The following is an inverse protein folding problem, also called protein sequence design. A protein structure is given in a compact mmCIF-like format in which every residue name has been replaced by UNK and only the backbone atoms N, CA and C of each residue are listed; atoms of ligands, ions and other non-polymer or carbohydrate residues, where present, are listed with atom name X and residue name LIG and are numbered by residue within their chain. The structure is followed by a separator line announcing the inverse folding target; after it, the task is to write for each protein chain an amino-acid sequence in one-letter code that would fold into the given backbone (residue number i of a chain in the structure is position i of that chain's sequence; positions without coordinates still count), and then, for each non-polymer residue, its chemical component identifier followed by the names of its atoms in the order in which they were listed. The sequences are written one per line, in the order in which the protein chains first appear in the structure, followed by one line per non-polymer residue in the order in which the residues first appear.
data_IF_980243214944
#
_entry.id   IF_980243214944
#
_cell.length_a   1.000
_cell.length_b   1.000
_cell.length_c   1.000
_cell.angle_alpha   90.00
_cell.angle_beta   90.00
_cell.angle_gamma   90.00
#
_symmetry.space_group_name_H-M   'P 1'
#
loop_
_entity.id
_entity.type
_entity.pdbx_description
1 polymer ?
#
# COMPACT_ATOMS: atom_id res chain seq x y z
N UNK A 1 -37.00 6.90 20.95
CA UNK A 1 -36.51 6.69 22.27
C UNK A 1 -37.01 5.33 22.70
N UNK A 2 -36.23 4.87 23.64
CA UNK A 2 -36.93 3.33 24.30
C UNK A 2 -37.99 3.83 25.72
N UNK A 3 -38.68 3.28 25.53
CA UNK A 3 -40.18 3.26 26.71
C UNK A 3 -39.66 2.28 27.63
N UNK A 4 -39.04 1.10 27.79
CA UNK A 4 -38.53 0.94 28.92
C UNK A 4 -36.93 0.11 28.74
N UNK A 5 -36.09 0.11 29.72
CA UNK A 5 -34.79 -0.38 29.62
C UNK A 5 -34.35 -1.07 30.88
N UNK A 6 -33.79 -2.66 30.39
CA UNK A 6 -34.05 -3.98 31.57
C UNK A 6 -32.28 -4.11 31.62
N UNK A 7 -31.58 -4.09 32.79
CA UNK A 7 -30.07 -4.63 33.03
C UNK A 7 -30.26 -5.80 33.10
N UNK A 8 -29.97 -6.72 31.85
CA UNK A 8 -29.97 -7.78 31.76
C UNK A 8 -28.59 -8.50 32.36
N UNK A 9 -27.63 -7.62 32.90
CA UNK A 9 -26.43 -7.68 33.35
C UNK A 9 -25.29 -6.57 33.52
N UNK A 10 -25.22 -6.41 34.67
CA UNK A 10 -23.58 -5.44 35.00
C UNK A 10 -22.59 -5.62 34.39
N UNK A 11 -21.84 -4.52 33.61
CA UNK A 11 -20.42 -5.18 33.31
C UNK A 11 -19.73 -4.06 34.02
N UNK A 12 -18.41 -4.33 33.90
CA UNK A 12 -16.85 -3.96 34.68
C UNK A 12 -16.97 -2.65 33.25
N UNK A 13 -15.93 -1.33 33.99
CA UNK A 13 -16.12 -0.24 34.15
C UNK A 13 -14.99 -0.70 32.38
N UNK A 14 -15.92 -0.18 31.46
CA UNK A 14 -15.23 -0.02 30.40
C UNK A 14 -13.74 0.72 29.72
N UNK A 15 -12.69 -0.15 29.38
CA UNK A 15 -11.20 0.33 30.03
C UNK A 15 -11.05 1.49 29.06
N UNK A 16 -11.66 1.34 27.90
CA UNK A 16 -11.02 2.58 26.70
C UNK A 16 -11.98 3.71 27.11
N UNK A 17 -11.04 4.67 27.30
CA UNK A 17 -11.54 6.31 27.64
C UNK A 17 -10.99 7.28 26.56
N UNK A 18 -11.23 8.30 26.18
CA UNK A 18 -10.57 9.55 25.57
C UNK A 18 -9.56 9.77 25.70
N UNK A 19 -8.90 9.69 27.01
CA UNK A 19 -7.56 10.04 27.57
C UNK A 19 -6.52 9.13 27.83
N UNK A 20 -6.92 7.99 26.64
CA UNK A 20 -5.85 6.58 26.86
C UNK A 20 -4.88 6.85 25.65
N UNK A 21 -3.60 6.64 26.21
CA UNK A 21 -2.79 6.03 25.08
C UNK A 21 -2.90 6.08 23.55
N UNK A 22 -2.64 5.91 22.42
CA UNK A 22 -2.46 5.04 21.55
C UNK A 22 -1.87 3.83 21.72
N UNK A 23 -1.17 3.17 22.33
CA UNK A 23 -0.53 2.24 22.68
C UNK A 23 -1.04 1.63 23.74
N UNK A 24 -1.81 2.07 24.57
CA UNK A 24 -2.92 1.64 25.44
C UNK A 24 -3.83 0.80 24.64
N UNK A 25 -4.66 1.95 23.53
CA UNK A 25 -5.41 1.51 22.84
C UNK A 25 -4.94 0.45 22.02
N UNK A 26 -3.89 0.56 21.34
CA UNK A 26 -3.35 -0.83 20.70
C UNK A 26 -3.29 -2.22 21.23
N UNK A 27 -2.70 -2.15 22.64
CA UNK A 27 -2.84 -3.44 23.44
C UNK A 27 -4.35 -3.81 23.60
N UNK A 28 -5.49 -2.94 23.79
CA UNK A 28 -6.87 -3.17 24.21
C UNK A 28 -7.74 -3.47 22.72
N UNK A 29 -6.54 -4.14 21.81
CA UNK A 29 -6.96 -3.73 20.45
C UNK A 29 -8.62 -4.74 19.96
N UNK A 30 -8.60 -5.88 20.48
CA UNK A 30 -9.92 -6.67 20.56
C UNK A 30 -11.18 -5.71 21.02
N UNK A 31 -10.65 -4.78 21.88
CA UNK A 31 -12.65 -3.87 22.20
C UNK A 31 -12.25 -2.48 20.78
N UNK A 32 -10.91 -2.21 20.74
CA UNK A 32 -11.10 -0.92 19.84
C UNK A 32 -11.71 -1.24 18.68
N UNK A 33 -11.37 -2.34 17.66
CA UNK A 33 -11.98 -2.81 16.80
C UNK A 33 -13.17 -2.91 16.52
N UNK A 34 -13.97 -3.00 17.39
CA UNK A 34 -15.28 -3.27 17.82
C UNK A 34 -16.11 -1.49 17.46
N UNK A 35 -15.33 -0.39 17.99
CA UNK A 35 -15.48 1.22 18.01
C UNK A 35 -15.94 1.23 16.25
N UNK A 36 -16.96 2.29 16.81
CA UNK A 36 -17.92 2.50 15.30
C UNK A 36 -16.63 3.38 13.90
N UNK A 37 -15.67 4.27 14.83
CA UNK A 37 -14.49 4.22 13.57
C UNK A 37 -13.92 3.49 13.21
N UNK A 38 -13.81 2.07 13.66
CA UNK A 38 -12.63 1.37 13.33
C UNK A 38 -13.87 0.71 12.53
N UNK A 39 -14.86 0.46 12.31
CA UNK A 39 -16.03 -0.03 11.43
C UNK A 39 -16.40 -0.30 10.14
N UNK A 40 -16.10 1.36 10.60
CA UNK A 40 -16.49 2.37 9.37
C UNK A 40 -14.91 2.35 8.18
N UNK A 41 -13.65 2.37 8.92
CA UNK A 41 -12.38 1.99 8.44
C UNK A 41 -12.82 0.66 8.27
N UNK A 42 -12.66 -0.27 8.41
CA UNK A 42 -12.37 -1.95 7.94
C UNK A 42 -13.71 -2.19 6.85
N UNK A 43 -15.17 -1.51 6.73
CA UNK A 43 -15.58 -1.09 5.49
C UNK A 43 -15.05 -0.48 4.16
N UNK A 44 -14.67 0.85 4.34
CA UNK A 44 -13.51 1.16 3.27
C UNK A 44 -12.47 0.32 3.17
N UNK A 45 -11.68 -0.15 3.62
CA UNK A 45 -10.72 -1.06 3.36
C UNK A 45 -11.47 -2.08 2.57
N UNK A 46 -12.35 -3.26 3.35
CA UNK A 46 -12.87 -3.99 2.63
C UNK A 46 -13.41 -3.53 1.15
N UNK A 47 -14.08 -2.29 0.72
CA UNK A 47 -14.49 -1.83 -0.66
C UNK A 47 -13.24 -1.81 -1.24
N UNK A 48 -11.77 -0.92 -0.43
CA UNK A 48 -10.80 -0.56 -1.41
C UNK A 48 -10.30 -1.85 -2.29
N UNK A 49 -10.01 -3.35 -1.46
CA UNK A 49 -9.63 -4.17 -1.76
C UNK A 49 -10.31 -4.52 -3.04
N UNK A 50 -11.77 -5.01 -2.54
CA UNK A 50 -12.34 -5.35 -3.52
C UNK A 50 -12.54 -4.57 -5.65
N UNK A 51 -12.58 -3.38 -4.94
CA UNK A 51 -12.47 -2.37 -6.22
C UNK A 51 -11.14 -2.58 -6.94
N UNK A 52 -9.67 -2.84 -6.77
CA UNK A 52 -8.68 -2.96 -6.90
C UNK A 52 -9.06 -4.83 -7.38
N UNK A 53 -9.84 -5.45 -6.93
CA UNK A 53 -9.77 -6.60 -7.57
C UNK A 53 -10.98 -6.83 -8.84
N UNK A 54 -11.83 -5.83 -8.89
CA UNK A 54 -12.61 -5.37 -10.11
C UNK A 54 -11.47 -5.19 -11.05
N UNK A 55 -11.00 -4.32 -10.91
CA UNK A 55 -9.68 -3.59 -11.71
C UNK A 55 -9.24 -4.47 -12.76
N UNK A 56 -8.55 -5.32 -11.33
CA UNK A 56 -7.24 -6.96 -12.18
C UNK A 56 -8.28 -7.59 -13.00
N UNK A 57 -9.66 -8.08 -12.84
CA UNK A 57 -10.57 -8.66 -13.17
C UNK A 57 -11.02 -7.90 -14.40
N UNK A 58 -11.00 -6.67 -14.47
CA UNK A 58 -11.55 -5.94 -16.19
C UNK A 58 -10.30 -6.48 -17.07
N UNK A 59 -9.02 -5.88 -16.22
CA UNK A 59 -7.63 -5.93 -16.92
C UNK A 59 -7.46 -7.94 -17.85
N UNK A 60 -8.73 -8.63 -17.33
CA UNK A 60 -8.35 -10.23 -17.50
C UNK A 60 -6.45 -10.71 -16.66
N UNK A 61 -6.45 -9.92 -15.45
CA UNK A 61 -5.29 -10.72 -14.50
C UNK A 61 -6.28 -11.56 -13.49
N UNK A 62 -5.29 -12.69 -13.93
CA UNK A 62 -5.65 -14.11 -12.54
C UNK A 62 -5.27 -13.28 -11.09
N UNK A 63 -6.11 -13.83 -10.54
CA UNK A 63 -5.46 -13.62 -9.27
C UNK A 63 -4.75 -15.37 -8.30
N UNK A 64 -3.43 -14.91 -8.20
CA UNK A 64 -3.35 -15.96 -7.38
C UNK A 64 -2.45 -16.17 -5.99
N UNK A 65 -2.59 -16.87 -5.01
CA UNK A 65 -2.06 -17.11 -3.71
C UNK A 65 -0.50 -17.35 -3.32
N UNK A 66 0.09 -16.87 -3.36
CA UNK A 66 1.71 -17.20 -3.59
C UNK A 66 1.84 -17.68 -1.99
N UNK A 67 2.80 -18.66 -1.53
CA UNK A 67 3.11 -19.39 -0.33
C UNK A 67 4.30 -17.77 0.68
N UNK A 68 3.36 -17.51 1.72
CA UNK A 68 4.18 -16.66 2.98
C UNK A 68 5.32 -17.36 3.18
N UNK A 69 6.10 -18.53 3.15
CA UNK A 69 6.86 -19.25 4.11
C UNK A 69 8.18 -19.30 2.57
N UNK A 70 9.21 -19.02 2.61
CA UNK A 70 9.87 -18.84 1.76
C UNK A 70 11.32 -19.30 2.23
N UNK A 71 12.55 -19.82 1.05
CA UNK A 71 13.95 -20.17 1.59
C UNK A 71 14.77 -19.03 1.17
N UNK A 72 13.99 -18.35 0.13
CA UNK A 72 15.07 -17.37 -0.25
C UNK A 72 14.54 -15.72 -0.12
N UNK A 73 15.07 -14.56 0.01
CA UNK A 73 14.68 -13.03 -0.49
C UNK A 73 14.63 -13.12 -1.95
N UNK A 74 13.86 -12.01 -2.33
CA UNK A 74 13.77 -11.51 -3.37
C UNK A 74 14.78 -10.19 -3.70
N UNK A 75 14.75 -9.10 -2.63
CA UNK A 75 15.85 -8.17 -2.15
C UNK A 75 16.00 -7.95 -0.75
N UNK A 76 17.13 -7.67 0.01
CA UNK A 76 17.87 -7.38 1.18
C UNK A 76 17.18 -8.19 1.76
N UNK A 77 18.06 -9.50 1.97
CA UNK A 77 18.10 -10.50 2.94
C UNK A 77 18.42 -9.97 4.03
N UNK A 78 19.02 -9.25 4.67
CA UNK A 78 19.43 -8.56 5.97
C UNK A 78 17.69 -7.72 7.24
N UNK A 79 16.70 -7.87 6.10
CA UNK A 79 15.74 -7.96 6.39
C UNK A 79 14.55 -9.08 6.74
N UNK A 80 14.52 -10.02 6.46
CA UNK A 80 14.00 -11.14 6.67
C UNK A 80 13.48 -11.71 8.22
N UNK A 81 12.56 -12.14 8.42
CA UNK A 81 11.77 -12.68 9.34
C UNK A 81 12.00 -14.21 9.30
N UNK A 82 13.28 -14.53 9.98
CA UNK A 82 13.68 -15.89 10.33
C UNK A 82 12.82 -16.87 10.60
N UNK A 83 12.55 -17.76 10.70
CA UNK A 83 11.72 -18.94 11.14
C UNK A 83 12.67 -20.40 11.29
N UNK A 84 12.35 -20.76 12.06
CA UNK A 84 12.90 -22.13 12.29
C UNK A 84 11.39 -23.53 12.09
N UNK A 85 11.81 -24.02 11.03
CA UNK A 85 11.17 -24.95 10.83
C UNK A 85 11.68 -26.68 10.78
N UNK A 86 11.12 -27.37 11.75
CA UNK A 86 12.53 -28.33 12.37
C UNK A 86 13.73 -28.42 12.25
N UNK A 87 14.52 -28.80 11.38
CA UNK A 87 16.15 -27.99 10.88
C UNK A 87 16.00 -27.77 9.64
N UNK A 88 15.31 -27.04 9.48
CA UNK A 88 15.67 -25.94 8.56
C UNK A 88 14.94 -24.62 9.20
N UNK A 89 15.80 -23.67 8.00
CA UNK A 89 15.52 -22.16 8.24
C UNK A 89 14.81 -21.78 6.82
N UNK A 90 13.42 -20.99 7.49
CA UNK A 90 12.33 -20.49 6.83
C UNK A 90 12.47 -18.55 7.34
N UNK A 91 11.80 -18.31 5.70
CA UNK A 91 11.50 -16.82 6.28
C UNK A 91 9.91 -16.41 5.89
N UNK A 92 9.47 -15.27 6.50
CA UNK A 92 8.60 -14.54 6.03
C UNK A 92 9.01 -13.36 4.54
N UNK A 93 8.12 -14.16 3.78
CA UNK A 93 8.01 -13.17 2.39
C UNK A 93 7.73 -11.69 2.56
N UNK A 94 8.52 -10.94 1.69
CA UNK A 94 9.07 -9.82 1.43
C UNK A 94 7.81 -9.03 0.52
N UNK A 95 7.70 -10.04 -0.51
CA UNK A 95 7.44 -10.10 -1.75
C UNK A 95 6.65 -10.72 -2.77
N UNK A 96 5.64 -11.28 -3.29
CA UNK A 96 5.03 -12.32 -3.85
C UNK A 96 6.17 -12.28 -5.09
N UNK A 97 6.73 -11.47 -5.57
CA UNK A 97 7.17 -11.22 -7.09
C UNK A 97 7.93 -12.36 -7.69
N UNK A 98 8.92 -13.35 -7.09
CA UNK A 98 9.49 -14.90 -8.04
C UNK A 98 8.19 -15.42 -8.23
N UNK A 99 7.37 -15.64 -7.50
CA UNK A 99 6.25 -16.44 -7.96
C UNK A 99 5.54 -16.12 -8.95
N UNK A 100 4.99 -14.63 -9.10
CA UNK A 100 4.26 -14.01 -9.55
C UNK A 100 4.90 -14.24 -10.89
N UNK A 101 6.20 -14.42 -10.97
CA UNK A 101 7.08 -14.37 -12.42
C UNK A 101 7.10 -16.02 -13.06
N UNK A 102 7.13 -16.14 -12.00
CA UNK A 102 7.30 -17.80 -13.12
C UNK A 102 5.59 -18.79 -13.42
N UNK A 103 4.44 -17.99 -11.98
CA UNK A 103 3.16 -18.18 -12.62
C UNK A 103 3.06 -17.34 -14.27
N UNK A 104 3.28 -16.56 -14.60
CA UNK A 104 3.17 -15.50 -15.76
C UNK A 104 3.50 -15.97 -16.80
N UNK A 105 4.32 -17.14 -17.05
CA UNK A 105 4.93 -18.11 -17.99
C UNK A 105 3.64 -18.52 -18.30
N UNK A 106 2.88 -19.21 -17.39
CA UNK A 106 1.51 -20.08 -17.81
C UNK A 106 0.23 -19.54 -17.95
N UNK A 107 0.04 -17.84 -17.14
CA UNK A 107 -1.12 -17.11 -17.05
C UNK A 107 -1.06 -15.75 -17.66
N UNK A 108 0.09 -15.56 -18.05
CA UNK A 108 0.42 -14.04 -18.83
C UNK A 108 0.55 -13.22 -18.11
N UNK A 109 -1.10 -12.83 -17.47
CA UNK A 109 -1.44 -11.89 -16.44
C UNK A 109 -1.70 -12.55 -14.81
N UNK A 110 -1.12 -11.84 -14.10
CA UNK A 110 -1.06 -12.63 -12.91
C UNK A 110 -1.46 -11.02 -11.82
N UNK A 111 -1.83 -11.66 -10.55
CA UNK A 111 -1.61 -10.54 -9.47
C UNK A 111 -1.95 -11.33 -7.73
N UNK A 112 -1.70 -10.77 -7.09
CA UNK A 112 -2.11 -11.35 -5.69
C UNK A 112 -1.80 -10.28 -4.65
N UNK A 113 -3.14 -10.05 -3.64
CA UNK A 113 -3.29 -9.24 -2.61
C UNK A 113 -2.67 -10.51 -1.39
N UNK A 114 -1.88 -9.92 -0.93
CA UNK A 114 -1.06 -11.25 0.15
C UNK A 114 -0.15 -10.16 1.09
N UNK A 115 0.42 -11.12 2.27
CA UNK A 115 0.74 -10.65 3.55
C UNK A 115 2.35 -10.23 2.82
N UNK A 116 3.03 -9.01 3.29
CA UNK A 116 4.27 -9.00 3.08
C UNK A 116 5.19 -8.70 4.16
N UNK A 117 6.09 -9.34 4.80
CA UNK A 117 7.05 -9.08 6.29
C UNK A 117 8.28 -8.52 5.87
N UNK A 118 8.53 -6.91 6.78
CA UNK A 118 9.77 -6.78 6.65
C UNK A 118 10.84 -6.26 7.92
N UNK A 119 11.68 -7.23 8.23
CA UNK A 119 11.99 -6.67 9.78
C UNK A 119 12.88 -5.20 9.47
N UNK A 120 12.65 -4.50 9.08
CA UNK A 120 13.25 -3.29 9.15
C UNK A 120 13.07 -2.05 10.58
N UNK A 121 14.33 -1.47 11.18
CA UNK A 121 14.29 -1.15 12.24
C UNK A 121 13.85 0.30 12.03
N UNK A 122 13.25 0.57 10.78
CA UNK A 122 13.24 2.36 10.50
C UNK A 122 10.92 2.35 11.09
N UNK A 123 11.62 3.69 11.65
CA UNK A 123 10.35 4.44 12.32
C UNK A 123 9.93 5.19 11.37
N UNK A 124 9.33 5.30 10.57
CA UNK A 124 8.39 6.17 9.44
C UNK A 124 7.47 5.85 9.31
N UNK A 125 6.57 6.92 8.94
CA UNK A 125 4.99 6.88 9.02
C UNK A 125 4.62 5.26 7.57
N UNK A 126 5.75 5.10 7.02
CA UNK A 126 5.72 4.14 5.79
C UNK A 126 5.63 3.11 5.96
N UNK A 127 6.88 2.89 7.43
CA UNK A 127 7.20 1.06 7.80
C UNK A 127 6.05 1.12 8.32
N UNK A 128 5.72 -0.85 7.97
CA UNK A 128 4.93 -1.41 8.31
C UNK A 128 5.88 -2.56 8.64
N UNK A 129 5.70 -3.34 9.42
CA UNK A 129 6.65 -4.58 9.62
C UNK A 129 5.60 -5.68 8.61
N UNK A 130 4.30 -5.34 8.87
CA UNK A 130 3.69 -6.29 8.19
C UNK A 130 2.70 -5.12 7.71
N UNK A 131 2.25 -6.08 6.14
CA UNK A 131 1.45 -5.47 5.39
C UNK A 131 0.91 -6.05 4.39
N UNK A 132 -0.88 -5.37 4.00
CA UNK A 132 -0.96 -6.60 2.72
C UNK A 132 -0.60 -5.58 1.19
N UNK A 133 -0.20 -6.65 0.59
CA UNK A 133 0.56 -6.13 -0.58
C UNK A 133 0.32 -6.09 -2.03
N UNK A 134 0.13 -5.45 -2.74
CA UNK A 134 -0.83 -6.01 -4.16
C UNK A 134 0.06 -5.78 -5.45
N UNK A 135 0.31 -7.14 -5.74
CA UNK A 135 1.49 -7.05 -6.48
C UNK A 135 1.33 -7.76 -8.04
N UNK A 136 1.59 -7.42 -9.07
CA UNK A 136 0.83 -8.00 -10.28
C UNK A 136 2.09 -7.92 -11.24
N UNK A 137 1.92 -9.09 -12.14
CA UNK A 137 2.98 -8.96 -13.17
C UNK A 137 2.33 -9.43 -14.60
N UNK A 138 2.88 -9.41 -15.45
CA UNK A 138 2.52 -9.37 -16.73
C UNK A 138 3.65 -9.26 -18.12
N UNK A 139 3.14 -10.31 -18.63
CA UNK A 139 4.48 -10.84 -19.99
C UNK A 139 4.14 -9.48 -21.09
N UNK A 140 5.31 -9.14 -21.51
CA UNK A 140 5.14 -8.54 -23.07
C UNK A 140 4.75 -6.78 -22.57
N UNK A 141 4.71 -6.26 -21.21
CA UNK A 141 4.57 -4.95 -21.08
C UNK A 141 5.72 -4.21 -20.84
N UNK A 142 5.71 -2.72 -21.68
CA UNK A 142 6.37 -1.94 -21.25
C UNK A 142 6.68 -0.67 -20.18
N UNK A 143 7.23 0.09 -20.47
CA UNK A 143 7.00 1.02 -18.68
C UNK A 143 5.79 2.12 -19.04
N UNK A 144 5.25 2.44 -20.46
CA UNK A 144 3.79 2.92 -20.81
C UNK A 144 3.15 2.29 -20.43
N UNK A 145 2.92 1.26 -20.83
CA UNK A 145 1.54 0.11 -20.37
C UNK A 145 1.70 0.29 -18.96
N UNK A 146 2.44 0.08 -17.52
CA UNK A 146 2.76 -0.32 -16.40
C UNK A 146 2.25 1.43 -15.91
N UNK A 147 2.89 2.45 -16.43
CA UNK A 147 2.32 3.84 -16.37
C UNK A 147 0.60 3.86 -16.43
N UNK A 148 0.29 3.63 -17.35
CA UNK A 148 -1.11 3.74 -17.64
C UNK A 148 -2.07 2.72 -16.99
N UNK A 149 -1.69 1.33 -16.45
CA UNK A 149 -2.29 0.22 -15.56
C UNK A 149 -2.45 0.89 -14.31
N UNK A 150 -1.20 1.57 -13.83
CA UNK A 150 -1.09 2.17 -12.45
C UNK A 150 -2.20 3.50 -12.67
N UNK A 151 -2.16 4.26 -13.06
CA UNK A 151 -3.13 5.51 -13.07
C UNK A 151 -4.38 4.94 -13.01
N UNK A 152 -4.75 3.88 -14.24
CA UNK A 152 -5.67 3.73 -14.33
C UNK A 152 -6.35 2.59 -12.96
N UNK A 153 -5.50 2.06 -12.07
CA UNK A 153 -5.73 1.22 -11.04
C UNK A 153 -6.38 2.06 -9.84
N UNK A 154 -5.49 3.11 -9.84
CA UNK A 154 -5.36 4.24 -8.95
C UNK A 154 -7.19 5.14 -9.17
N UNK A 155 -7.21 5.63 -9.83
CA UNK A 155 -8.48 6.43 -10.89
C UNK A 155 -9.56 5.16 -9.82
N UNK A 156 -9.74 4.02 -10.29
CA UNK A 156 -11.04 3.31 -10.54
C UNK A 156 -10.83 2.86 -8.76
N UNK A 157 -10.24 2.77 -7.76
CA UNK A 157 -10.32 2.41 -6.64
C UNK A 157 -10.76 3.89 -6.43
N UNK A 158 -9.72 4.96 -6.24
CA UNK A 158 -10.57 6.38 -5.83
C UNK A 158 -11.92 7.15 -5.93
N UNK A 159 -12.56 6.35 -7.22
CA UNK A 159 -13.64 6.51 -7.59
C UNK A 159 -15.20 5.88 -7.14
N UNK A 160 -14.09 4.21 -6.81
CA UNK A 160 -15.17 3.65 -6.62
C UNK A 160 -15.60 3.67 -5.22
N UNK A 161 -14.20 3.91 -4.88
CA UNK A 161 -14.74 3.90 -2.76
C UNK A 161 -15.08 5.10 -2.63
N UNK A 162 -15.38 6.43 -3.45
CA UNK A 162 -16.00 7.73 -3.54
C UNK A 162 -16.96 8.02 -3.53
N UNK A 163 -17.98 6.78 -4.24
CA UNK A 163 -19.32 6.43 -4.24
C UNK A 163 -19.84 5.66 -3.68
N UNK A 164 -18.80 4.37 -3.39
CA UNK A 164 -19.57 3.03 -2.59
C UNK A 164 -19.29 3.21 -1.04
N UNK A 165 -18.69 4.37 -0.58
CA UNK A 165 -17.97 4.74 0.76
C UNK A 165 -18.70 5.93 1.30
N UNK A 166 -18.82 7.10 0.55
CA UNK A 166 -19.59 8.43 0.76
C UNK A 166 -19.92 8.11 1.98
N UNK A 167 -21.14 7.57 2.77
CA UNK A 167 -21.55 7.87 3.85
C UNK A 167 -20.33 7.78 5.30
N UNK A 168 -19.38 6.83 5.10
CA UNK A 168 -18.65 6.00 5.96
C UNK A 168 -17.17 7.21 5.93
N UNK A 169 -17.04 7.74 4.64
CA UNK A 169 -16.38 9.08 4.52
C UNK A 169 -16.89 10.34 5.57
N UNK A 170 -18.09 10.86 4.99
CA UNK A 170 -18.86 11.85 5.61
C UNK A 170 -18.83 11.71 7.33
N UNK A 171 -19.19 10.27 8.08
CA UNK A 171 -18.91 10.32 9.12
C UNK A 171 -17.59 10.11 10.12
N UNK A 172 -16.75 9.59 9.20
CA UNK A 172 -15.29 9.87 9.32
C UNK A 172 -15.00 11.36 9.52
N UNK A 173 -15.58 12.13 8.77
CA UNK A 173 -14.82 13.96 8.81
C UNK A 173 -13.85 13.62 7.58
N UNK A 174 -13.92 12.91 6.72
CA UNK A 174 -12.69 12.81 5.87
C UNK A 174 -13.19 13.51 4.69
N UNK A 175 -11.76 14.27 3.83
CA UNK A 175 -12.14 14.85 2.43
C UNK A 175 -12.57 13.80 1.30
N UNK A 176 -13.64 13.74 1.26
CA UNK A 176 -14.43 12.50 -0.27
C UNK A 176 -13.50 13.24 -1.30
N UNK A 177 -13.16 14.82 -1.29
CA UNK A 177 -13.10 15.60 -2.74
C UNK A 177 -12.02 15.44 -3.47
N UNK A 178 -11.14 14.89 -2.84
CA UNK A 178 -9.49 14.43 -2.90
C UNK A 178 -10.06 13.41 -3.59
N UNK A 179 -10.29 12.02 -2.92
CA UNK A 179 -10.51 10.85 -3.63
C UNK A 179 -11.15 11.19 -5.60
N UNK A 180 -12.24 12.06 -5.02
CA UNK A 180 -12.64 12.69 -6.22
C UNK A 180 -11.85 13.45 -7.39
N UNK A 181 -10.97 13.86 -7.45
CA UNK A 181 -9.56 14.96 -7.97
C UNK A 181 -8.73 13.45 -8.67
N UNK A 182 -8.59 12.63 -8.01
CA UNK A 182 -7.90 11.63 -8.60
C UNK A 182 -7.89 11.12 -9.89
N UNK A 183 -8.02 11.76 -11.02
CA UNK A 183 -8.00 11.33 -12.24
C UNK A 183 -6.90 11.28 -13.56
N UNK A 184 -6.99 10.32 -14.03
CA UNK A 184 -6.51 10.40 -15.28
C UNK A 184 -6.31 11.17 -16.54
N UNK A 185 -5.12 11.46 -17.29
CA UNK A 185 -3.69 11.10 -17.27
C UNK A 185 -3.14 11.76 -15.62
N UNK A 186 -2.17 10.61 -15.01
CA UNK A 186 -1.14 11.59 -14.12
C UNK A 186 -0.08 12.53 -14.77
N UNK A 187 0.35 13.21 -13.76
CA UNK A 187 1.57 14.27 -14.68
C UNK A 187 2.63 13.11 -14.50
N UNK A 188 3.86 13.25 -15.18
CA UNK A 188 5.22 12.52 -15.70
C UNK A 188 5.83 13.47 -15.27
N UNK A 189 7.20 12.90 -14.51
CA UNK A 189 8.64 13.71 -14.54
C UNK A 189 9.70 13.17 -14.44
N UNK A 190 10.84 12.97 -15.23
CA UNK A 190 12.08 12.36 -14.97
C UNK A 190 13.10 12.72 -13.47
N UNK A 191 13.45 11.75 -13.21
CA UNK A 191 14.29 11.77 -11.66
C UNK A 191 14.65 12.87 -11.70
N UNK A 192 15.84 12.99 -13.49
CA UNK A 192 16.47 14.78 -13.44
C UNK A 192 15.59 15.83 -13.17
N UNK A 193 14.44 16.05 -13.74
CA UNK A 193 13.72 17.39 -12.95
C UNK A 193 12.98 17.58 -11.71
N UNK A 194 12.83 15.81 -10.96
CA UNK A 194 12.30 15.92 -9.88
C UNK A 194 13.91 16.44 -8.81
N UNK A 195 15.08 15.96 -9.08
CA UNK A 195 16.40 16.65 -8.25
C UNK A 195 16.42 18.48 -8.25
N UNK A 196 16.23 18.72 -9.86
CA UNK A 196 16.18 19.69 -9.72
C UNK A 196 15.26 20.86 -8.99
N UNK A 197 14.12 19.99 -9.71
CA UNK A 197 12.95 21.19 -8.16
C UNK A 197 12.63 21.13 -7.26
N UNK A 198 13.55 19.56 -6.06
CA UNK A 198 13.69 19.32 -4.60
C UNK A 198 15.01 20.61 -4.72
N UNK A 199 16.18 20.95 -5.44
CA UNK A 199 17.15 21.43 -4.71
C UNK A 199 16.79 22.75 -4.30
N UNK A 200 15.98 23.60 -4.60
CA UNK A 200 15.92 24.99 -4.01
C UNK A 200 15.23 24.28 -1.99
N UNK A 201 14.76 23.61 -1.97
CA UNK A 201 13.86 23.09 -0.81
C UNK A 201 15.05 22.41 -0.12
N UNK A 202 15.31 21.27 -0.59
CA UNK A 202 16.66 20.69 -0.28
C UNK A 202 17.73 19.96 -1.19
N UNK A 203 18.98 21.05 -0.82
CA UNK A 203 20.25 21.87 -1.40
C UNK A 203 21.09 20.22 -0.74
N UNK A 204 20.77 19.35 -0.12
CA UNK A 204 21.52 18.34 0.27
C UNK A 204 21.61 17.00 -0.48
N UNK A 205 20.47 17.59 -1.72
CA UNK A 205 19.91 16.74 -2.69
C UNK A 205 21.11 16.35 -4.07
N UNK A 206 21.36 15.46 -4.10
CA UNK A 206 22.27 15.23 -5.74
C UNK A 206 21.76 14.36 -6.29
N UNK A 207 22.69 14.03 -7.53
CA UNK A 207 22.25 13.28 -8.48
C UNK A 207 22.50 11.68 -8.04
N UNK A 208 21.90 10.95 -7.65
CA UNK A 208 22.25 9.56 -7.19
C UNK A 208 20.91 9.44 -5.81
N UNK A 209 20.72 10.25 -5.21
CA UNK A 209 20.08 10.52 -4.18
C UNK A 209 18.67 9.45 -4.06
N UNK A 210 18.38 8.88 -2.71
CA UNK A 210 17.24 8.14 -3.01
C UNK A 210 16.43 9.69 -2.65
N UNK A 211 14.96 9.47 -2.89
CA UNK A 211 13.82 10.37 -2.80
C UNK A 211 12.65 9.90 -1.43
N UNK A 212 13.33 10.47 -0.17
CA UNK A 212 12.27 10.33 0.85
C UNK A 212 11.21 10.89 0.82
N UNK A 213 10.72 10.72 2.05
CA UNK A 213 9.31 10.71 2.46
C UNK A 213 8.73 12.62 2.16
N UNK A 214 9.46 13.50 2.80
CA UNK A 214 9.78 14.83 2.51
C UNK A 214 9.60 15.43 0.99
N UNK A 215 10.69 14.71 0.78
CA UNK A 215 10.72 15.03 -0.82
C UNK A 215 10.01 14.99 -1.90
N UNK A 216 9.50 13.65 -1.57
CA UNK A 216 8.09 13.08 -2.40
C UNK A 216 6.90 13.95 -1.87
N UNK A 217 6.43 14.68 -0.77
CA UNK A 217 5.85 15.29 -0.47
C UNK A 217 5.87 16.63 -0.89
N UNK A 218 6.72 17.28 -1.24
CA UNK A 218 7.18 18.37 -1.99
C UNK A 218 6.75 18.36 -3.23
N UNK A 219 6.84 17.00 -4.25
CA UNK A 219 6.85 17.32 -5.34
C UNK A 219 5.26 17.22 -5.69
N UNK A 220 4.73 16.35 -4.47
CA UNK A 220 2.99 15.96 -4.39
C UNK A 220 2.51 17.44 -4.02
N UNK A 221 2.77 18.43 -3.68
CA UNK A 221 2.38 19.50 -3.37
C UNK A 221 2.09 20.51 -4.39
N UNK A 222 2.94 20.47 -5.51
CA UNK A 222 3.26 20.76 -6.69
C UNK A 222 2.12 20.30 -7.74
N UNK A 223 2.23 19.45 -7.28
CA UNK A 223 0.99 18.46 -8.84
C UNK A 223 -0.95 18.44 -8.07
N UNK A 224 -0.57 18.68 -6.64
CA UNK A 224 -2.20 18.46 -6.27
C UNK A 224 -2.78 17.05 -6.70
N UNK A 225 -2.13 16.14 -7.51
CA UNK A 225 -2.61 14.56 -7.49
C UNK A 225 -1.39 13.34 -7.51
N UNK A 226 -1.99 12.50 -7.82
CA UNK A 226 -1.10 11.52 -7.75
C UNK A 226 0.07 11.72 -9.27
N UNK A 227 1.10 11.49 -9.72
CA UNK A 227 2.53 11.68 -10.54
C UNK A 227 3.07 10.33 -10.23
N UNK A 228 4.19 10.06 -11.77
CA UNK A 228 5.03 9.45 -11.92
C UNK A 228 6.51 10.60 -11.91
N UNK A 229 7.39 9.34 -10.73
CA UNK A 229 9.00 9.83 -11.21
C UNK A 229 9.49 8.90 -12.32
N UNK A 230 9.90 8.86 -13.06
CA UNK A 230 10.60 8.37 -14.06
C UNK A 230 12.14 8.04 -13.82
N UNK A 231 13.01 7.39 -14.87
CA UNK A 231 14.64 7.44 -15.60
C UNK A 231 15.04 7.65 -14.10
N UNK A 232 14.92 6.79 -13.26
CA UNK A 232 15.66 6.59 -12.03
C UNK A 232 16.93 6.47 -12.59
N UNK A 233 18.48 7.36 -11.45
CA UNK A 233 19.89 6.66 -11.95
C UNK A 233 20.06 4.87 -11.73
N UNK A 234 20.73 3.71 -12.79
CA UNK A 234 20.27 2.51 -12.56
C UNK A 234 21.24 2.42 -10.94
N UNK A 235 22.33 3.24 -10.76
CA UNK A 235 22.87 2.14 -9.23
C UNK A 235 21.89 2.74 -8.14
N UNK A 236 20.92 3.13 -8.41
CA UNK A 236 19.90 3.23 -7.05
C UNK A 236 18.66 2.27 -7.10
N UNK A 237 18.62 1.77 -8.52
CA UNK A 237 17.64 0.23 -8.50
C UNK A 237 18.16 -0.79 -8.79
N UNK A 238 17.25 -2.25 -8.55
CA UNK A 238 17.72 -3.18 -8.37
C UNK A 238 17.99 -3.87 -9.68
N UNK A 239 18.95 -4.54 -9.69
CA UNK A 239 19.19 -5.63 -10.89
C UNK A 239 18.64 -5.79 -12.08
N UNK A 240 17.24 -6.51 -11.63
CA UNK A 240 16.36 -6.47 -12.51
C UNK A 240 15.69 -5.12 -13.49
N UNK A 241 15.80 -4.46 -13.10
CA UNK A 241 15.20 -3.54 -13.08
C UNK A 241 15.63 -2.74 -15.10
N UNK A 242 15.15 -3.07 -16.11
CA UNK A 242 15.53 -2.66 -17.19
C UNK A 242 15.89 -1.40 -17.48
N UNK A 243 17.22 -1.32 -18.11
CA UNK A 243 18.02 0.25 -18.65
C UNK A 243 17.97 0.41 -19.83
N UNK A 244 17.86 1.55 -20.63
CA UNK A 244 17.97 1.60 -21.65
C UNK A 244 19.23 3.18 -21.36
N UNK A 245 19.52 2.68 -22.72
CA UNK A 245 21.00 4.11 -22.79
C UNK A 245 19.72 5.54 -23.91
#
# INVERSE_FOLDING_TARGET
GAETIEIVGLAETFPISKDKSEEFIRDMRHLWLRSRKMNLVMKIRAETIEAAREYFKKKNYTEVSPPMFIYAAVEGGSTLFGLKYFDQELYLTQSSQLYLEILMYGLENVYCIAPSFRAEKSRTIRHLTEYWHMEGEWAFANMNDLMEFEEGLMEHICQTIAVKCEKEFKELGANIDKLKAVKTPFPKITYKEAIERLKSKNPALDWGSDLGYEDEKVLAEDFGKPFFVYDYPTAIKAFYCKTYM
#
